data_IF_898039144702
#
_entry.id   IF_898039144702
#
_cell.length_a   1.000
_cell.length_b   1.000
_cell.length_c   1.000
_cell.angle_alpha   90.00
_cell.angle_beta   90.00
_cell.angle_gamma   90.00
#
_symmetry.space_group_name_H-M   'P 1'
#
loop_
_entity.id
_entity.type
_entity.pdbx_description
1 polymer ?
#
# COMPACT_ATOMS: atom_id res chain seq x y z
N UNK A 1 11.20 16.31 -18.18
CA UNK A 1 9.89 15.65 -18.03
C UNK A 1 10.31 13.94 -18.51
N UNK A 2 9.52 13.26 -17.54
CA UNK A 2 9.54 12.21 -18.05
C UNK A 2 8.76 11.78 -19.34
N UNK A 3 9.64 10.61 -20.30
CA UNK A 3 8.77 10.29 -21.18
C UNK A 3 8.10 9.12 -20.82
N UNK A 4 7.34 8.92 -22.16
CA UNK A 4 5.49 8.27 -21.82
C UNK A 4 6.46 6.68 -21.58
N UNK A 5 7.16 6.00 -22.84
CA UNK A 5 7.67 4.80 -22.16
C UNK A 5 7.91 4.52 -20.46
N UNK A 6 8.89 5.65 -20.08
CA UNK A 6 9.15 5.58 -18.93
C UNK A 6 8.02 5.44 -18.03
N UNK A 7 7.14 6.31 -17.89
CA UNK A 7 6.02 6.18 -17.07
C UNK A 7 5.05 4.58 -16.99
N UNK A 8 4.90 3.91 -18.35
CA UNK A 8 4.13 2.82 -18.28
C UNK A 8 5.33 1.61 -17.63
N UNK A 9 6.65 1.43 -17.98
CA UNK A 9 7.31 0.71 -17.51
C UNK A 9 7.34 1.05 -15.80
N UNK A 10 7.43 1.97 -15.10
CA UNK A 10 7.14 2.48 -14.25
C UNK A 10 5.41 1.92 -13.17
N UNK A 11 4.51 2.15 -13.90
CA UNK A 11 3.29 1.60 -13.69
C UNK A 11 3.61 -0.10 -13.84
N UNK A 12 3.87 -0.35 -14.49
CA UNK A 12 3.75 -1.89 -14.83
C UNK A 12 4.46 -2.63 -13.77
N UNK A 13 5.89 -2.17 -13.20
CA UNK A 13 6.96 -1.99 -12.43
C UNK A 13 5.77 -2.37 -11.31
N UNK A 14 5.70 -1.06 -10.27
CA UNK A 14 4.89 -0.51 -9.60
C UNK A 14 3.67 -1.61 -9.21
N UNK A 15 2.92 -2.09 -9.96
CA UNK A 15 2.01 -3.05 -9.85
C UNK A 15 2.67 -4.06 -9.40
N UNK A 16 3.44 -4.90 -10.55
CA UNK A 16 4.46 -6.44 -10.27
C UNK A 16 4.70 -6.27 -8.81
N UNK A 17 5.39 -4.73 -8.64
CA UNK A 17 6.05 -5.24 -7.01
C UNK A 17 4.90 -4.90 -6.04
N UNK A 18 3.67 -4.11 -5.69
CA UNK A 18 2.98 -4.18 -5.27
C UNK A 18 2.21 -5.61 -5.33
N UNK A 19 1.71 -6.20 -6.19
CA UNK A 19 1.78 -7.86 -5.93
C UNK A 19 2.57 -8.79 -5.55
N UNK A 20 3.50 -8.31 -5.67
CA UNK A 20 4.79 -9.22 -5.30
C UNK A 20 5.38 -9.32 -3.55
N UNK A 21 4.36 -7.85 -3.08
CA UNK A 21 5.25 -7.42 -2.16
C UNK A 21 4.36 -8.54 -0.78
N UNK A 22 2.86 -8.81 -1.14
CA UNK A 22 2.30 -9.91 -0.78
C UNK A 22 2.34 -11.24 -0.31
N UNK A 23 3.50 -11.51 -0.98
CA UNK A 23 4.14 -12.89 -0.94
C UNK A 23 5.43 -13.22 0.10
N UNK A 24 5.97 -11.50 0.14
CA UNK A 24 7.29 -12.01 0.63
C UNK A 24 7.40 -12.44 2.07
N UNK A 25 6.78 -11.88 3.21
CA UNK A 25 6.60 -12.62 4.04
C UNK A 25 6.49 -13.73 4.54
N UNK A 26 5.67 -14.33 3.56
CA UNK A 26 5.53 -15.76 3.75
C UNK A 26 6.09 -16.82 2.99
N UNK A 27 7.43 -16.52 2.01
CA UNK A 27 8.64 -16.98 1.91
C UNK A 27 10.01 -17.04 3.16
N UNK A 28 9.44 -16.22 3.86
CA UNK A 28 11.29 -16.01 4.59
C UNK A 28 10.71 -16.76 6.19
N UNK A 29 12.05 -16.87 6.92
CA UNK A 29 11.69 -17.92 8.19
C UNK A 29 11.06 -16.64 9.38
N UNK A 30 10.59 -17.19 10.29
CA UNK A 30 9.89 -16.16 11.40
C UNK A 30 11.42 -15.86 12.25
N UNK A 31 11.57 -14.48 12.27
CA UNK A 31 12.86 -13.62 12.77
C UNK A 31 12.33 -12.63 13.12
N UNK A 32 13.46 -11.64 13.79
CA UNK A 32 13.60 -10.14 13.76
C UNK A 32 13.60 -9.93 12.69
N UNK A 33 13.87 -10.49 11.19
CA UNK A 33 13.93 -9.82 9.99
C UNK A 33 13.08 -9.69 9.22
N UNK A 34 11.86 -10.22 9.77
CA UNK A 34 10.72 -10.47 9.21
C UNK A 34 9.96 -9.80 9.89
N UNK A 35 10.08 -9.60 11.13
CA UNK A 35 9.55 -8.19 12.30
C UNK A 35 9.74 -7.33 11.64
N UNK A 36 11.25 -6.86 11.10
CA UNK A 36 11.26 -5.48 10.77
C UNK A 36 10.61 -5.42 9.16
N UNK A 37 10.75 -6.25 8.06
CA UNK A 37 10.42 -6.46 7.24
C UNK A 37 8.87 -5.97 6.99
N UNK A 38 7.85 -6.70 8.10
CA UNK A 38 6.11 -6.58 8.44
C UNK A 38 6.13 -4.78 8.77
N UNK A 39 6.72 -4.01 8.89
CA UNK A 39 6.48 -2.84 9.03
C UNK A 39 6.50 -2.23 6.51
N UNK A 40 7.08 -2.90 6.05
CA UNK A 40 6.72 -2.61 4.57
C UNK A 40 5.96 -3.49 4.26
N UNK A 41 5.66 -4.73 4.75
CA UNK A 41 5.09 -5.99 3.45
C UNK A 41 3.57 -6.23 4.66
N UNK A 42 2.75 -6.43 3.74
CA UNK A 42 1.64 -7.03 4.75
C UNK A 42 1.63 -8.44 5.62
N UNK A 43 1.64 -8.26 6.68
CA UNK A 43 1.89 -9.59 8.05
C UNK A 43 0.70 -10.34 7.92
N UNK A 44 -0.34 -10.29 7.24
CA UNK A 44 -1.80 -10.71 7.62
C UNK A 44 -2.35 -10.64 6.44
N UNK A 45 -3.91 -10.94 6.02
CA UNK A 45 -5.09 -10.91 5.46
C UNK A 45 -5.78 -9.95 5.17
N UNK A 46 -5.86 -8.86 6.17
CA UNK A 46 -6.43 -8.03 6.27
C UNK A 46 -6.70 -6.53 5.56
N UNK A 47 -7.83 -6.02 5.25
CA UNK A 47 -7.28 -4.69 3.98
C UNK A 47 -6.87 -3.82 4.48
N UNK A 48 -6.44 -3.57 5.43
CA UNK A 48 -5.69 -2.20 6.53
C UNK A 48 -4.10 -3.22 5.66
N UNK A 49 -3.91 -4.28 6.13
CA UNK A 49 -2.47 -4.30 5.27
C UNK A 49 -2.19 -4.37 4.13
N UNK A 50 -3.29 -4.72 3.28
CA UNK A 50 -3.02 -4.65 1.33
C UNK A 50 -2.55 -3.02 1.27
N UNK A 51 -3.20 -2.29 2.53
CA UNK A 51 -2.79 -1.03 1.86
C UNK A 51 -1.10 -0.57 1.50
N UNK A 52 -0.36 -0.92 2.03
CA UNK A 52 1.11 -1.18 1.96
C UNK A 52 1.28 -1.34 0.93
N UNK A 53 0.84 -2.52 -0.10
CA UNK A 53 1.06 -2.85 -0.97
C UNK A 53 0.83 -1.60 -2.12
N UNK A 54 0.46 -0.71 -2.20
CA UNK A 54 -0.36 0.39 -2.83
C UNK A 54 0.61 1.91 -2.15
N UNK A 55 0.66 1.77 -0.99
CA UNK A 55 1.33 3.19 -0.04
C UNK A 55 3.04 3.09 -0.68
N UNK A 56 3.61 1.83 -0.25
CA UNK A 56 4.91 1.62 -0.77
C UNK A 56 5.47 1.94 -2.22
N UNK A 57 5.03 1.06 -3.00
CA UNK A 57 4.97 1.12 -4.14
C UNK A 57 5.17 2.48 -5.10
N UNK A 58 3.54 3.41 -4.51
CA UNK A 58 3.58 5.04 -5.11
C UNK A 58 4.75 5.69 -4.86
N UNK A 59 4.50 5.83 -3.30
CA UNK A 59 5.64 6.39 -2.62
C UNK A 59 6.95 6.46 -3.28
N UNK A 60 7.73 5.20 -3.46
CA UNK A 60 8.92 4.66 -4.18
C UNK A 60 9.23 5.75 -5.52
N UNK A 61 8.21 5.48 -6.40
CA UNK A 61 7.98 6.03 -7.57
C UNK A 61 8.19 7.29 -7.65
N UNK A 62 7.54 8.13 -6.61
CA UNK A 62 7.17 9.11 -6.52
C UNK A 62 8.17 10.17 -6.15
N UNK A 63 9.32 9.63 -5.08
CA UNK A 63 10.50 9.83 -4.98
C UNK A 63 11.52 9.49 -6.05
N UNK A 64 11.94 8.70 -6.50
CA UNK A 64 12.32 8.82 -7.35
C UNK A 64 12.11 9.71 -8.34
N UNK A 65 11.25 9.68 -9.48
CA UNK A 65 10.66 10.57 -10.22
C UNK A 65 10.93 12.15 -9.73
N UNK A 66 11.03 12.65 -8.34
CA UNK A 66 11.12 13.75 -8.10
C UNK A 66 12.78 13.77 -7.91
N UNK A 67 13.30 13.13 -7.93
CA UNK A 67 14.95 12.98 -7.53
C UNK A 67 15.37 13.15 -9.33
N UNK A 68 14.85 12.17 -9.99
CA UNK A 68 15.31 12.27 -11.63
C UNK A 68 14.75 13.37 -12.24
N UNK A 69 14.19 14.15 -11.99
CA UNK A 69 13.45 15.40 -13.11
C UNK A 69 14.11 16.85 -12.05
N UNK A 70 13.72 16.74 -10.91
CA UNK A 70 14.52 17.95 -9.90
C UNK A 70 13.04 18.78 -9.83
N UNK A 71 11.72 17.76 -9.98
CA UNK A 71 10.17 18.13 -9.81
C UNK A 71 9.43 17.34 -8.59
N UNK A 72 9.67 18.42 -7.75
CA UNK A 72 9.68 18.02 -6.20
C UNK A 72 7.84 17.88 -6.49
N UNK A 73 7.02 18.27 -7.10
CA UNK A 73 5.43 18.04 -7.87
C UNK A 73 5.93 16.48 -7.91
N UNK A 74 6.35 15.46 -8.13
CA UNK A 74 6.43 14.45 -8.23
C UNK A 74 6.15 13.37 -7.32
N UNK A 75 6.80 13.93 -6.03
CA UNK A 75 6.73 13.36 -5.02
C UNK A 75 5.14 13.80 -4.23
N UNK A 76 4.83 14.89 -4.22
CA UNK A 76 3.70 15.18 -3.66
C UNK A 76 2.18 14.88 -4.38
N UNK A 77 2.31 14.77 -6.24
CA UNK A 77 1.12 14.02 -6.75
C UNK A 77 1.07 12.25 -6.09
N UNK A 78 2.39 11.70 -6.18
CA UNK A 78 2.34 10.04 -5.81
C UNK A 78 1.81 10.28 -4.37
N UNK A 79 2.01 11.21 -3.61
CA UNK A 79 1.63 11.33 -2.18
C UNK A 79 -0.66 10.94 -2.68
N UNK A 80 -0.81 11.92 -2.97
CA UNK A 80 -2.33 12.41 -3.18
C UNK A 80 -2.86 11.39 -4.06
N UNK A 81 -2.39 10.50 -4.80
CA UNK A 81 -2.89 9.57 -5.58
C UNK A 81 -2.51 8.35 -4.77
N UNK A 82 -1.81 8.28 -4.25
CA UNK A 82 -1.51 6.78 -3.24
C UNK A 82 -2.72 6.94 -2.32
N UNK A 83 -3.19 7.98 -1.42
CA UNK A 83 -4.17 7.81 -0.77
C UNK A 83 -5.34 7.45 -1.33
N UNK A 84 -5.70 8.11 -2.53
CA UNK A 84 -6.81 7.87 -3.28
C UNK A 84 -6.96 6.52 -3.53
N UNK A 85 -5.65 5.81 -4.27
CA UNK A 85 -5.55 4.30 -4.83
C UNK A 85 -5.98 3.90 -3.27
N UNK A 86 -5.55 3.92 -2.03
CA UNK A 86 -6.09 3.32 -0.88
C UNK A 86 -7.39 3.15 -0.87
N UNK A 87 -7.84 4.84 -0.68
CA UNK A 87 -9.62 4.26 -0.72
C UNK A 87 -10.17 3.94 -1.63
N UNK A 88 -9.88 3.95 -2.59
CA UNK A 88 -10.65 3.32 -4.01
C UNK A 88 -10.51 2.03 -3.74
N UNK A 89 -9.48 1.17 -3.44
CA UNK A 89 -9.21 -0.26 -3.42
C UNK A 89 -10.20 -0.56 -1.89
N UNK A 90 -10.11 -0.11 -0.95
CA UNK A 90 -10.52 -0.28 0.34
C UNK A 90 -12.37 0.09 0.05
N UNK A 91 -12.61 0.83 -0.48
CA UNK A 91 -14.01 1.23 -0.97
C UNK A 91 -14.60 0.13 -1.61
N UNK A 92 -14.28 -0.18 -2.88
CA UNK A 92 -14.59 -0.86 -4.07
C UNK A 92 -14.55 -2.59 -3.42
N UNK A 93 -13.68 -3.24 -2.32
CA UNK A 93 -13.29 -4.68 -1.55
C UNK A 93 -14.31 -4.34 -0.28
N UNK A 94 -14.71 -3.40 0.28
CA UNK A 94 -15.76 -3.02 1.36
C UNK A 94 -16.88 -3.23 0.78
N UNK A 95 -17.62 -2.44 -0.37
CA UNK A 95 -19.03 -2.69 -1.48
C UNK A 95 -19.04 -4.28 -1.70
N UNK A 96 -18.04 -4.87 -2.47
CA UNK A 96 -18.57 -5.90 -3.02
C UNK A 96 -18.66 -7.19 -2.49
N UNK A 97 -17.69 -7.09 -0.95
CA UNK A 97 -17.78 -7.82 0.32
C UNK A 97 -18.91 -7.50 0.70
N UNK A 98 -20.03 -6.40 0.70
CA UNK A 98 -21.11 -6.30 1.63
C UNK A 98 -22.08 -7.22 0.85
N UNK A 99 -22.32 -7.15 -0.44
CA UNK A 99 -23.05 -8.09 -1.26
C UNK A 99 -22.85 -9.54 -1.49
N UNK A 100 -21.33 -9.58 -1.60
CA UNK A 100 -21.26 -11.00 -2.06
C UNK A 100 -20.86 -12.46 -0.44
N UNK A 101 -20.66 -11.51 0.93
CA UNK A 101 -20.67 -12.02 1.99
C UNK A 101 -19.43 -12.75 1.84
N UNK A 102 -18.12 -12.85 1.09
CA UNK A 102 -17.06 -13.31 0.59
C UNK A 102 -16.22 -12.98 0.16
N UNK A 103 -14.66 -13.10 -0.02
CA UNK A 103 -13.66 -12.62 -0.59
C UNK A 103 -13.69 -13.76 -2.06
N UNK A 104 -13.16 -12.96 -3.03
CA UNK A 104 -13.61 -13.57 -4.30
C UNK A 104 -11.94 -12.97 -5.36
N UNK A 105 -11.13 -13.86 -5.27
CA UNK A 105 -9.61 -13.59 -5.39
C UNK A 105 -9.14 -12.76 -6.93
N UNK A 106 -10.10 -13.37 -8.03
CA UNK A 106 -10.23 -12.71 -8.28
C UNK A 106 -10.68 -10.86 -8.84
N UNK A 107 -11.65 -10.39 -8.30
CA UNK A 107 -12.16 -9.63 -7.86
C UNK A 107 -10.91 -8.59 -7.00
N UNK A 108 -10.04 -9.27 -6.13
CA UNK A 108 -9.45 -8.21 -5.16
C UNK A 108 -8.07 -8.12 -6.23
N UNK A 109 -7.93 -8.76 -6.83
CA UNK A 109 -6.90 -8.83 -7.71
C UNK A 109 -7.11 -7.81 -8.67
N UNK A 110 -8.36 -7.79 -9.18
CA UNK A 110 -8.75 -6.73 -10.40
C UNK A 110 -9.04 -5.17 -9.34
N UNK A 111 -9.50 -5.44 -8.68
CA UNK A 111 -9.53 -4.05 -7.47
C UNK A 111 -7.91 -3.61 -7.31
N UNK A 112 -7.39 -4.53 -6.57
CA UNK A 112 -5.83 -4.00 -6.51
C UNK A 112 -5.62 -2.94 -8.31
N UNK A 113 -4.98 -4.13 -9.07
CA UNK A 113 -4.70 -3.53 -10.40
C UNK A 113 -5.28 -2.34 -10.63
N UNK A 114 -6.33 -1.84 -10.71
CA UNK A 114 -6.88 -0.86 -11.49
C UNK A 114 -6.90 0.30 -10.28
N UNK A 115 -7.23 0.24 -8.63
CA UNK A 115 -6.52 1.31 -8.10
C UNK A 115 -5.40 1.64 -8.24
N UNK A 116 -4.47 0.84 -8.37
CA UNK A 116 -2.89 1.11 -8.59
C UNK A 116 -2.72 1.69 -10.21
N UNK A 117 -3.66 1.37 -11.40
CA UNK A 117 -3.40 1.92 -12.67
C UNK A 117 -4.07 3.27 -12.25
N UNK A 118 -5.74 3.51 -11.69
CA UNK A 118 -5.74 4.98 -11.78
C UNK A 118 -5.21 6.01 -10.31
N UNK A 119 -4.58 5.54 -9.21
CA UNK A 119 -4.03 5.62 -8.82
C UNK A 119 -2.54 6.67 -9.16
N UNK A 120 -1.56 5.87 -9.85
CA UNK A 120 -0.55 6.13 -11.06
C UNK A 120 -0.63 6.64 -12.42
N UNK A 121 -2.41 6.58 -12.94
CA UNK A 121 -2.06 8.10 -13.98
C UNK A 121 -2.43 9.68 -13.56
N UNK A 122 -3.33 9.46 -12.53
CA UNK A 122 -3.87 10.22 -11.53
C UNK A 122 -2.18 11.32 -10.89
N UNK A 123 -1.72 10.43 -10.77
CA UNK A 123 -0.12 10.74 -10.33
C UNK A 123 0.75 11.68 -11.10
N UNK A 124 0.44 10.90 -12.48
CA UNK A 124 1.03 11.52 -13.83
C UNK A 124 0.40 13.28 -14.20
N UNK A 125 -1.15 12.97 -13.91
CA UNK A 125 -1.60 14.09 -14.04
C UNK A 125 -0.96 15.29 -13.14
N UNK A 126 -1.27 15.25 -12.08
CA UNK A 126 -1.24 15.99 -10.53
C UNK A 126 0.70 16.46 -10.72
N UNK A 127 1.33 15.74 -11.13
CA UNK A 127 2.87 16.14 -11.00
C UNK A 127 2.91 17.46 -11.90
N UNK A 128 2.13 17.90 -12.63
CA UNK A 128 2.27 19.21 -13.40
C UNK A 128 1.83 20.29 -13.27
N UNK A 129 0.84 19.87 -11.93
CA UNK A 129 0.24 21.02 -11.29
C UNK A 129 0.85 21.81 -10.48
N UNK A 130 0.91 23.41 -10.75
CA UNK A 130 1.94 23.88 -9.66
C UNK A 130 1.19 23.96 -8.09
N UNK A 131 0.38 23.75 -7.74
CA UNK A 131 0.08 23.43 -6.42
C UNK A 131 0.57 22.21 -5.51
N UNK A 132 0.84 21.34 -6.36
CA UNK A 132 1.83 20.14 -6.04
C UNK A 132 3.11 20.36 -5.41
N UNK A 133 4.06 21.60 -6.17
CA UNK A 133 5.19 21.84 -5.49
C UNK A 133 5.03 22.99 -4.23
N UNK A 134 3.82 23.75 -4.95
CA UNK A 134 4.05 24.92 -3.58
C UNK A 134 3.79 24.44 -2.00
N UNK A 135 3.33 23.28 -1.70
CA UNK A 135 2.72 22.85 -0.64
C UNK A 135 3.42 21.53 -0.31
N UNK A 136 4.59 21.17 -0.72
CA UNK A 136 5.56 20.32 -0.65
C UNK A 136 5.76 19.88 1.16
N UNK A 137 5.94 21.18 1.73
CA UNK A 137 6.26 20.49 3.34
C UNK A 137 4.76 19.88 4.06
N UNK A 138 3.96 20.47 3.12
CA UNK A 138 2.68 19.65 3.94
C UNK A 138 2.55 17.81 3.47
N UNK A 139 3.28 17.92 2.15
CA UNK A 139 2.56 16.35 1.19
C UNK A 139 4.23 15.49 1.87
N UNK A 140 5.29 16.52 2.73
CA UNK A 140 6.16 15.20 3.23
C UNK A 140 5.67 14.81 4.54
N UNK A 141 4.85 16.03 5.44
CA UNK A 141 3.87 15.77 6.79
C UNK A 141 3.15 14.57 6.25
N UNK A 142 2.37 14.82 5.57
CA UNK A 142 1.45 13.71 5.66
C UNK A 142 1.39 12.30 4.90
N UNK A 143 2.78 12.35 4.24
CA UNK A 143 3.74 11.30 3.44
C UNK A 143 4.50 10.32 5.03
N UNK A 144 4.36 11.13 6.03
CA UNK A 144 5.84 11.20 7.11
C UNK A 144 4.42 10.60 8.36
N UNK A 145 2.60 10.92 8.20
CA UNK A 145 1.80 10.66 9.43
C UNK A 145 1.72 9.42 9.25
N UNK A 146 0.85 9.36 7.22
CA UNK A 146 0.46 7.79 7.20
C UNK A 146 1.39 7.03 7.03
N UNK A 147 2.48 7.26 7.05
CA UNK A 147 3.77 5.95 6.63
C UNK A 147 3.64 5.86 8.34
N UNK A 148 3.53 6.00 9.08
CA UNK A 148 4.03 6.22 10.84
C UNK A 148 2.15 5.30 11.12
N UNK A 149 1.40 5.60 10.57
CA UNK A 149 -0.12 5.44 10.93
C UNK A 149 0.05 3.98 10.73
N UNK A 150 0.21 3.46 9.30
CA UNK A 150 0.63 1.99 8.45
C UNK A 150 1.34 1.50 10.07
N UNK A 151 2.76 2.05 10.18
CA UNK A 151 3.45 1.04 11.02
C UNK A 151 2.29 1.04 12.29
N UNK A 152 2.41 2.07 13.09
CA UNK A 152 1.65 1.94 14.05
C UNK A 152 0.35 0.46 14.42
N UNK A 153 -0.53 0.67 13.45
CA UNK A 153 -1.46 -0.01 13.18
C UNK A 153 -0.97 -1.56 13.06
N UNK A 154 0.15 -1.91 12.31
CA UNK A 154 0.21 -2.72 11.97
C UNK A 154 0.48 -3.97 13.36
N UNK A 155 1.23 -3.13 14.44
CA UNK A 155 1.29 -3.80 15.87
C UNK A 155 0.20 -3.63 16.63
N UNK A 156 -0.45 -2.46 16.23
CA UNK A 156 -1.79 -2.52 17.31
C UNK A 156 -3.54 -1.70 16.16
N UNK A 157 -3.51 -2.93 15.86
CA UNK A 157 -4.74 -3.14 15.18
C UNK A 157 -5.71 -2.48 15.96
N UNK A 158 -6.95 -1.91 14.90
CA UNK A 158 -8.21 -1.64 15.59
C UNK A 158 -8.95 -2.88 15.59
N UNK A 159 -10.36 -2.40 16.16
CA UNK A 159 -11.06 -3.03 16.26
C UNK A 159 -12.05 -3.13 15.29
N UNK A 160 -12.28 -2.41 14.09
CA UNK A 160 -12.93 -1.82 13.35
C UNK A 160 -12.36 -3.28 11.76
N UNK A 161 -13.86 -3.43 10.97
CA UNK A 161 -13.76 -4.38 9.68
C UNK A 161 -12.68 -4.00 8.99
N UNK A 162 -12.03 -3.18 9.12
CA UNK A 162 -10.75 -2.83 8.08
C UNK A 162 -9.63 -3.90 8.60
N UNK A 163 -9.87 -4.39 9.93
CA UNK A 163 -8.52 -5.07 10.70
C UNK A 163 -8.77 -6.66 10.85
N UNK A 164 -10.07 -7.19 10.25
CA UNK A 164 -10.33 -8.13 10.34
C UNK A 164 -10.00 -9.25 9.56
N UNK A 165 -9.20 -10.85 9.68
CA UNK A 165 -9.15 -11.51 8.75
C UNK A 165 -9.64 -11.52 7.56
N UNK A 166 -9.63 -11.74 6.31
CA UNK A 166 -10.99 -12.05 5.79
C UNK A 166 -10.65 -13.85 5.48
N UNK A 167 -11.06 -14.73 6.21
CA UNK A 167 -10.91 -16.03 6.81
C UNK A 167 -11.17 -17.08 5.38
N UNK A 168 -11.17 -16.44 4.67
CA UNK A 168 -11.05 -17.47 3.19
C UNK A 168 -10.16 -17.89 2.47
N UNK A 169 -8.64 -17.05 2.80
CA UNK A 169 -7.57 -18.05 2.03
C UNK A 169 -6.56 -18.09 3.05
N UNK A 170 -6.88 -18.38 4.27
CA UNK A 170 -6.12 -17.91 5.57
C UNK A 170 -5.02 -20.04 5.66
N UNK A 171 -5.07 -20.69 4.99
CA UNK A 171 -4.39 -21.98 5.01
C UNK A 171 -3.01 -21.52 5.11
N UNK A 172 -2.35 -20.13 4.36
CA UNK A 172 -0.49 -20.35 4.62
C UNK A 172 -0.08 -19.47 5.88
N UNK A 173 -0.74 -18.34 6.15
CA UNK A 173 -0.32 -17.02 6.74
C UNK A 173 -0.29 -17.24 8.35
N UNK A 174 -1.36 -18.42 8.91
CA UNK A 174 -1.34 -18.67 10.27
C UNK A 174 -0.11 -18.13 11.15
N UNK A 175 0.93 -18.39 10.90
CA UNK A 175 2.09 -18.61 11.30
C UNK A 175 2.57 -17.88 11.82
N UNK A 176 2.76 -16.61 11.10
CA UNK A 176 3.58 -15.02 11.25
C UNK A 176 2.22 -14.57 12.09
N UNK A 177 0.76 -14.54 12.47
CA UNK A 177 0.10 -14.07 13.23
C UNK A 177 0.21 -14.41 14.57
N UNK A 178 0.87 -15.16 15.00
CA UNK A 178 1.28 -15.96 16.32
C UNK A 178 2.25 -15.45 16.68
N UNK A 179 3.19 -15.27 15.86
CA UNK A 179 4.56 -14.53 16.30
C UNK A 179 4.48 -12.94 16.19
N UNK A 180 3.88 -12.25 15.99
CA UNK A 180 3.56 -11.36 16.58
C UNK A 180 2.56 -10.93 17.82
N UNK A 181 1.74 -11.84 18.40
CA UNK A 181 1.00 -11.54 19.38
C UNK A 181 1.78 -12.39 20.36
N UNK A 182 2.36 -13.18 20.50
CA UNK A 182 3.40 -13.80 21.32
C UNK A 182 4.21 -12.60 22.27
N UNK A 183 4.74 -12.00 21.18
CA UNK A 183 5.95 -11.09 21.71
C UNK A 183 5.16 -9.57 22.29
N UNK A 184 3.99 -9.55 22.24
CA UNK A 184 3.28 -8.03 22.62
C UNK A 184 2.60 -8.87 24.02
N UNK A 185 2.81 -9.48 24.94
CA UNK A 185 2.17 -9.71 25.87
C UNK A 185 3.37 -10.11 27.40
N UNK A 186 3.73 -9.00 27.49
CA UNK A 186 5.05 -8.86 28.81
C UNK A 186 4.01 -8.30 29.98
N UNK A 187 3.53 -8.37 30.79
CA UNK A 187 3.09 -7.85 31.87
C UNK A 187 2.30 -6.46 31.68
#
# INVERSE_FOLDING_TARGET
MIGKKVKIVAIVLMIIFGACMHFVLGALPSGGITEFLGNFFPVNETSWEHMKMMWYPLLAVGIIFSFKTGNRGYFAAFVVSAVMAMLMNLGAFSIYQSFSGKTILILDISIFISSMLVGALLACELSQKKWTQKMLPLWVALAVMITVGIIWLTYHPGKGYVFQDNEGLSHTHTRTHNVFLHNGGLT
#
